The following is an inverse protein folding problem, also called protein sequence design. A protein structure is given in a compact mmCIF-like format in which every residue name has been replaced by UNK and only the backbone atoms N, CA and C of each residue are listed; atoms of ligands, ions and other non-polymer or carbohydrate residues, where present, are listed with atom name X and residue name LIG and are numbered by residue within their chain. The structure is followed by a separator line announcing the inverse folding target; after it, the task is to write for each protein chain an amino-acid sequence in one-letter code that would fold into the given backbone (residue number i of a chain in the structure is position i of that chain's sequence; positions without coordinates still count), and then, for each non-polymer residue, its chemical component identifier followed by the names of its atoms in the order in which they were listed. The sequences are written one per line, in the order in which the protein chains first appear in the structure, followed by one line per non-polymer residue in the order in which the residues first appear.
data_IF_430413113743
#
_entry.id   IF_430413113743
#
_cell.length_a   1.000
_cell.length_b   1.000
_cell.length_c   1.000
_cell.angle_alpha   90.00
_cell.angle_beta   90.00
_cell.angle_gamma   90.00
#
_symmetry.space_group_name_H-M   'P 1'
#
loop_
_entity.id
_entity.type
_entity.pdbx_description
1 polymer ?
#
# COMPACT_ATOMS: atom_id res chain seq x y z
N UNK A 1 8.68 4.10 6.96
CA UNK A 1 7.90 5.41 8.14
C UNK A 1 7.49 6.19 8.05
N UNK A 2 8.46 7.16 7.27
CA UNK A 2 8.39 9.30 7.15
C UNK A 2 6.88 9.42 6.65
N UNK A 3 7.03 9.35 5.34
CA UNK A 3 5.56 9.52 4.66
C UNK A 3 4.26 9.35 5.33
N UNK A 4 4.12 8.27 5.30
CA UNK A 4 2.44 7.94 6.30
C UNK A 4 2.38 8.77 7.55
N UNK A 5 3.31 9.15 8.26
CA UNK A 5 3.59 9.90 9.33
C UNK A 5 3.56 11.48 9.14
N UNK A 6 3.89 11.90 8.28
CA UNK A 6 4.28 13.25 7.97
C UNK A 6 2.68 13.80 6.71
N UNK A 7 2.46 12.89 5.91
CA UNK A 7 0.94 13.10 5.15
C UNK A 7 -0.21 12.41 5.60
N UNK A 8 -0.17 11.40 6.42
CA UNK A 8 -1.44 10.77 6.39
C UNK A 8 -1.60 10.06 5.10
N UNK A 9 -3.42 9.78 5.27
CA UNK A 9 -3.37 9.12 3.52
C UNK A 9 -3.40 10.12 2.38
N UNK A 10 -2.94 9.58 1.61
CA UNK A 10 -2.53 10.69 0.42
C UNK A 10 -2.58 10.42 -0.96
N UNK A 11 -2.98 10.64 -2.12
CA UNK A 11 -3.33 10.57 -3.34
C UNK A 11 -2.01 10.88 -3.99
N UNK A 12 -1.47 9.76 -4.64
CA UNK A 12 0.09 10.20 -5.12
C UNK A 12 -0.10 9.61 -6.65
N UNK A 13 -1.02 9.47 -7.30
CA UNK A 13 -1.44 8.40 -8.49
C UNK A 13 -1.93 6.88 -8.18
N UNK A 14 -1.30 6.60 -7.15
CA UNK A 14 -2.40 5.82 -6.76
C UNK A 14 -2.63 5.75 -4.54
N UNK A 15 -3.84 5.76 -4.62
CA UNK A 15 -4.58 5.93 -3.39
C UNK A 15 -3.70 5.30 -1.79
N UNK A 16 -2.76 6.07 -1.13
CA UNK A 16 -1.16 5.56 0.14
C UNK A 16 -2.62 5.48 1.23
N UNK A 17 -2.94 4.65 1.98
CA UNK A 17 -4.05 5.03 3.22
C UNK A 17 -2.16 4.89 4.56
N UNK A 18 -3.06 5.35 5.44
CA UNK A 18 -2.11 5.82 6.29
C UNK A 18 -2.96 5.89 7.47
N UNK A 19 -2.37 6.18 8.99
CA UNK A 19 -3.12 5.60 10.34
C UNK A 19 -4.13 6.62 10.49
N UNK A 20 -4.34 7.70 9.46
CA UNK A 20 -5.52 8.68 9.40
C UNK A 20 -5.56 8.93 8.14
N UNK A 21 -6.96 8.63 7.37
CA UNK A 21 -6.98 9.29 6.05
C UNK A 21 -7.61 10.47 6.30
N UNK A 22 -7.08 11.83 5.08
CA UNK A 22 -8.15 12.33 4.42
C UNK A 22 -9.63 12.24 4.29
N UNK A 23 -10.61 13.46 4.83
CA UNK A 23 -11.57 13.19 4.16
C UNK A 23 -11.90 13.00 2.81
N UNK A 24 -11.16 12.94 2.20
CA UNK A 24 -11.28 12.23 0.42
C UNK A 24 -11.21 10.81 0.37
N UNK A 25 -10.89 10.26 1.23
CA UNK A 25 -10.07 8.52 1.50
C UNK A 25 -11.20 7.91 2.33
N UNK A 26 -11.82 6.84 1.84
CA UNK A 26 -12.47 5.76 3.13
C UNK A 26 -11.98 5.95 4.51
N UNK A 27 -13.09 5.60 5.45
CA UNK A 27 -12.94 4.88 6.75
C UNK A 27 -11.83 4.15 7.07
N UNK A 28 -11.03 2.87 6.64
CA UNK A 28 -10.05 1.92 6.36
C UNK A 28 -8.79 2.62 6.47
N UNK A 29 -8.57 1.91 7.66
CA UNK A 29 -7.26 2.51 7.76
C UNK A 29 -6.12 1.53 7.43
N UNK A 30 -4.95 1.62 7.01
CA UNK A 30 -3.90 0.66 7.05
C UNK A 30 -3.83 -0.70 7.95
N UNK A 31 -4.27 -0.53 9.03
CA UNK A 31 -4.61 -1.36 10.03
C UNK A 31 -5.42 -2.45 9.32
N UNK A 32 -6.61 -1.88 9.00
CA UNK A 32 -7.87 -2.55 8.49
C UNK A 32 -7.92 -3.51 7.92
N UNK A 33 -7.07 -2.49 6.84
CA UNK A 33 -6.81 -3.30 5.28
C UNK A 33 -5.53 -4.70 5.56
N UNK A 34 -4.32 -4.19 6.22
CA UNK A 34 -3.46 -4.97 6.65
C UNK A 34 -4.13 -6.31 7.36
N UNK A 35 -5.26 -6.23 8.14
CA UNK A 35 -5.36 -7.39 9.03
C UNK A 35 -6.37 -7.88 7.82
N UNK A 36 -7.91 -7.33 7.38
CA UNK A 36 -8.13 -8.09 6.19
C UNK A 36 -7.14 -9.45 5.43
N UNK A 37 -6.51 -8.45 4.90
CA UNK A 37 -5.40 -9.17 3.90
C UNK A 37 -4.80 -10.31 4.69
N UNK A 38 -4.36 -10.23 5.87
CA UNK A 38 -3.00 -11.22 6.28
C UNK A 38 -4.45 -12.19 6.64
N UNK A 39 -5.72 -12.30 6.71
CA UNK A 39 -6.53 -13.39 6.93
C UNK A 39 -6.72 -14.27 5.67
N UNK A 40 -7.03 -13.16 4.28
CA UNK A 40 -6.93 -14.21 3.41
C UNK A 40 -5.63 -14.70 2.33
N UNK A 41 -4.32 -13.70 2.95
CA UNK A 41 -3.53 -13.91 2.00
C UNK A 41 -2.07 -14.54 2.74
N UNK A 42 -2.42 -15.01 4.20
CA UNK A 42 -1.53 -15.59 5.21
C UNK A 42 -0.38 -16.35 4.66
N UNK A 43 -0.08 -16.70 3.62
CA UNK A 43 1.12 -17.35 3.17
C UNK A 43 1.56 -16.50 2.16
N UNK A 44 1.14 -15.70 1.39
CA UNK A 44 1.95 -14.38 1.04
C UNK A 44 2.51 -13.02 1.13
N UNK A 45 1.65 -13.24 2.50
CA UNK A 45 2.30 -11.73 2.97
C UNK A 45 2.89 -11.92 3.86
N UNK A 46 4.07 -11.66 4.53
CA UNK A 46 5.37 -11.69 5.48
C UNK A 46 4.57 -10.51 6.96
N UNK A 47 4.73 -11.24 7.96
CA UNK A 47 3.99 -10.60 9.28
C UNK A 47 5.07 -9.47 9.67
N UNK A 48 6.10 -9.21 8.28
CA UNK A 48 6.53 -7.73 8.38
C UNK A 48 6.42 -6.85 7.48
N UNK A 49 5.27 -7.43 6.74
CA UNK A 49 4.65 -6.68 5.58
C UNK A 49 3.51 -5.76 6.22
N UNK A 50 2.90 -4.92 4.86
CA UNK A 50 1.52 -3.93 5.53
C UNK A 50 1.22 -3.23 3.94
N UNK A 51 -0.02 -3.27 3.89
CA UNK A 51 -1.05 -3.15 2.72
C UNK A 51 -1.07 -1.75 2.74
N UNK A 52 -0.69 -0.59 1.41
CA UNK A 52 -0.45 0.20 1.65
C UNK A 52 -1.72 0.92 0.33
N UNK A 53 -2.02 0.51 -0.16
CA UNK A 53 -3.04 0.73 -1.09
C UNK A 53 -3.66 -0.24 -1.94
N UNK A 54 -4.84 -0.42 -2.41
CA UNK A 54 -5.11 -1.16 -3.20
C UNK A 54 -5.35 -1.18 -5.12
N UNK A 55 -4.88 -1.73 -5.58
CA UNK A 55 -5.38 -1.38 -7.20
C UNK A 55 -6.67 -1.36 -7.32
N UNK A 56 -7.27 -0.92 -8.99
CA UNK A 56 -8.41 -0.61 -9.10
C UNK A 56 -9.54 -1.37 -9.62
N UNK A 57 -8.97 -2.99 -8.71
CA UNK A 57 -9.77 -4.38 -8.88
C UNK A 57 -9.32 -4.92 -7.78
N UNK A 58 -9.41 -4.31 -6.71
CA UNK A 58 -9.33 -4.43 -5.18
C UNK A 58 -7.89 -5.19 -4.65
N UNK A 59 -7.16 -5.81 -5.76
CA UNK A 59 -6.05 -6.29 -4.76
C UNK A 59 -5.01 -5.80 -4.42
N UNK A 60 -4.39 -5.99 -3.22
CA UNK A 60 -3.47 -5.48 -2.35
C UNK A 60 -2.14 -4.90 -3.01
N UNK A 61 -2.12 -3.86 -2.65
CA UNK A 61 -0.73 -3.34 -2.83
C UNK A 61 -0.07 -2.95 -1.45
N UNK A 62 1.12 -3.82 -1.55
CA UNK A 62 2.03 -4.01 0.15
C UNK A 62 3.26 -3.46 -0.14
N UNK A 63 3.89 -3.04 0.88
CA UNK A 63 5.25 -2.98 1.49
C UNK A 63 5.98 -4.01 2.44
N UNK A 64 6.93 -4.59 1.62
CA UNK A 64 7.98 -5.38 2.40
C UNK A 64 8.48 -4.25 3.64
N UNK A 65 9.34 -5.09 4.43
CA UNK A 65 10.41 -4.84 5.82
C UNK A 65 11.73 -4.08 5.33
N UNK A 66 11.71 -4.71 3.47
CA UNK A 66 13.00 -3.71 2.90
C UNK A 66 12.49 -2.53 2.49
N UNK A 67 11.09 -2.37 2.09
CA UNK A 67 10.66 -1.27 1.49
C UNK A 67 10.59 -1.20 -0.13
N UNK A 68 10.32 -2.58 -0.44
CA UNK A 68 9.68 -2.85 -1.57
C UNK A 68 8.25 -3.27 -1.58
N UNK A 69 7.71 -2.65 -2.97
CA UNK A 69 6.39 -2.85 -2.97
C UNK A 69 6.13 -3.55 -4.03
N UNK A 70 4.94 -4.18 -3.59
CA UNK A 70 4.31 -5.63 -4.45
C UNK A 70 2.95 -5.42 -4.76
N UNK A 71 2.28 -5.83 -5.66
CA UNK A 71 0.61 -6.20 -5.73
C UNK A 71 0.92 -7.38 -5.46
N UNK A 72 -0.29 -8.09 -4.78
CA UNK A 72 -0.37 -9.64 -5.38
C UNK A 72 -1.79 -9.37 -6.02
N UNK A 73 -1.89 -10.44 -6.88
CA UNK A 73 -2.90 -10.95 -7.91
C UNK A 73 -3.27 -12.35 -7.54
N UNK A 74 -4.17 -12.18 -7.11
CA UNK A 74 -4.82 -13.88 -6.49
C UNK A 74 -3.86 -14.80 -6.09
N UNK A 75 -3.51 -14.30 -5.26
CA UNK A 75 -1.69 -14.58 -4.26
C UNK A 75 -0.44 -14.92 -5.15
N UNK A 76 -0.16 -14.49 -6.18
CA UNK A 76 0.90 -14.36 -6.85
C UNK A 76 1.30 -12.53 -6.55
N UNK A 77 2.70 -12.81 -6.49
CA UNK A 77 3.16 -11.40 -6.12
C UNK A 77 4.15 -10.55 -7.50
N UNK A 78 3.75 -9.57 -7.81
CA UNK A 78 4.32 -8.45 -9.07
C UNK A 78 5.37 -7.70 -8.07
N UNK A 79 6.64 -7.39 -7.97
CA UNK A 79 7.09 -6.11 -7.63
C UNK A 79 6.64 -4.97 -8.75
N UNK A 80 6.19 -4.34 -8.31
CA UNK A 80 6.08 -2.79 -8.45
C UNK A 80 7.13 -1.80 -8.70
N UNK A 81 7.59 -1.67 -7.36
CA UNK A 81 8.91 -0.67 -7.12
C UNK A 81 9.83 -1.30 -6.49
N UNK A 82 11.14 -0.87 -6.30
CA UNK A 82 12.13 -1.49 -5.45
C UNK A 82 11.97 -0.62 -3.59
N UNK A 83 11.46 0.25 -4.49
CA UNK A 83 11.15 1.33 -2.89
C UNK A 83 10.02 1.64 -3.12
N UNK A 84 9.69 2.72 -1.58
CA UNK A 84 8.27 3.15 -1.45
C UNK A 84 8.23 5.17 -2.62
N UNK A 85 9.42 5.42 -2.62
CA UNK A 85 9.85 6.46 -2.58
C UNK A 85 9.97 6.63 -4.75
N UNK A 86 10.43 5.68 -4.78
CA UNK A 86 10.39 5.09 -6.57
C UNK A 86 8.64 4.97 -6.84
N UNK A 87 8.23 4.03 -6.43
CA UNK A 87 6.62 4.08 -6.90
C UNK A 87 5.76 5.47 -6.78
N UNK A 88 6.15 6.26 -6.11
CA UNK A 88 5.83 7.64 -6.03
C UNK A 88 6.46 8.32 -7.12
N UNK A 89 7.63 8.59 -7.28
CA UNK A 89 8.17 9.10 -8.49
C UNK A 89 7.44 8.54 -9.78
N UNK A 90 7.86 7.51 -9.97
CA UNK A 90 7.01 6.26 -11.19
C UNK A 90 5.18 6.86 -11.42
N UNK A 91 4.64 7.25 -10.20
CA UNK A 91 3.20 7.40 -10.45
C UNK A 91 2.50 9.01 -10.48
N UNK A 92 4.42 9.72 -9.81
CA UNK A 92 3.47 11.34 -10.10
C UNK A 92 4.00 12.18 -10.82
N UNK A 93 3.00 12.37 -11.49
CA UNK A 93 2.91 13.25 -12.85
C UNK A 93 2.86 14.82 -12.54
N UNK A 94 3.99 15.67 -12.65
CA UNK A 94 4.19 17.08 -12.29
C UNK A 94 3.47 17.32 -13.59
N UNK A 95 2.20 18.31 -13.37
CA UNK A 95 1.38 19.13 -14.20
C UNK A 95 2.37 20.55 -14.54
#
# INVERSE_FOLDING_TARGET
MQFMKMFGGAYAGLAVLAFSNGSSIGNETVIDLTLAFRQQFSEVLSPTSYVISMDGEGNPIFMDSLGKVFLCDYGINQLLAESFEQLIEENFFEW
#
